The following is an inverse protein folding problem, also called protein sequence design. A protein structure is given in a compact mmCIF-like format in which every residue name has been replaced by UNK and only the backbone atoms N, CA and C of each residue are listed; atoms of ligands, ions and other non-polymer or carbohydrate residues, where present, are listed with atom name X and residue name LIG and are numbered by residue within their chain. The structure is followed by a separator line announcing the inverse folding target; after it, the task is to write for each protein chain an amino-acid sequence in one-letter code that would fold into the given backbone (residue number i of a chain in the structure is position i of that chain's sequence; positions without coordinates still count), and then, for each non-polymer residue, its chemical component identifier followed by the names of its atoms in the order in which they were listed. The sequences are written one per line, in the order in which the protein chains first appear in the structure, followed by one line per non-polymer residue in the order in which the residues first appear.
data_IF_372621569632
#
_entry.id   IF_372621569632
#
_cell.length_a   1.000
_cell.length_b   1.000
_cell.length_c   1.000
_cell.angle_alpha   90.00
_cell.angle_beta   90.00
_cell.angle_gamma   90.00
#
_symmetry.space_group_name_H-M   'P 1'
#
loop_
_entity.id
_entity.type
_entity.pdbx_description
1 polymer ?
#
# COMPACT_ATOMS: atom_id res chain seq x y z
N UNK A 1 -15.42 -4.93 -13.65
CA UNK A 1 -16.34 -3.81 -14.12
C UNK A 1 -15.64 -2.65 -14.80
N UNK A 2 -16.29 -2.01 -15.57
CA UNK A 2 -16.12 -0.71 -16.34
C UNK A 2 -16.43 0.40 -15.97
N UNK A 3 -15.16 1.52 -15.75
CA UNK A 3 -15.10 2.90 -15.02
C UNK A 3 -14.11 3.48 -16.19
N UNK A 4 -14.51 4.64 -16.68
CA UNK A 4 -13.56 5.21 -17.44
C UNK A 4 -12.79 4.54 -18.58
N UNK A 5 -12.94 3.65 -19.13
CA UNK A 5 -12.36 3.42 -20.46
C UNK A 5 -12.02 1.85 -19.43
N UNK A 6 -11.64 1.70 -18.67
CA UNK A 6 -11.28 0.41 -17.36
C UNK A 6 -11.69 -0.25 -17.06
N UNK A 7 -11.31 -1.73 -17.00
CA UNK A 7 -12.19 -2.26 -16.46
C UNK A 7 -11.57 -3.24 -15.14
N UNK A 8 -12.35 -2.65 -14.31
CA UNK A 8 -11.17 -2.77 -12.78
C UNK A 8 -11.76 -4.52 -12.58
N UNK A 9 -11.11 -5.92 -12.31
CA UNK A 9 -11.24 -6.82 -11.89
C UNK A 9 -11.30 -6.21 -9.95
N UNK A 10 -12.24 -6.87 -8.86
CA UNK A 10 -12.37 -7.02 -7.71
C UNK A 10 -12.83 -7.90 -6.64
N UNK A 11 -13.02 -8.71 -5.78
CA UNK A 11 -13.48 -8.94 -5.27
C UNK A 11 -13.52 -8.45 -3.49
N UNK A 12 -14.96 -9.57 -3.06
CA UNK A 12 -15.57 -8.79 -2.20
C UNK A 12 -16.03 -10.24 -0.99
N UNK A 13 -15.30 -10.29 0.05
CA UNK A 13 -15.43 -10.97 1.09
C UNK A 13 -15.45 -10.69 2.33
N UNK A 14 -16.52 -11.87 3.30
CA UNK A 14 -16.32 -11.51 4.66
C UNK A 14 -17.96 -10.91 4.93
N UNK A 15 -18.74 -10.32 5.81
CA UNK A 15 -19.88 -10.16 6.44
C UNK A 15 -19.30 -8.54 7.20
N UNK A 16 -20.80 -7.68 7.55
CA UNK A 16 -20.35 -6.35 8.31
C UNK A 16 -19.73 -5.14 7.96
N UNK A 17 -19.00 -4.11 8.57
CA UNK A 17 -18.98 -2.84 7.78
C UNK A 17 -18.00 -3.17 6.62
N UNK A 18 -18.00 -2.34 5.47
CA UNK A 18 -17.28 -2.50 4.70
C UNK A 18 -15.55 -1.94 5.09
N UNK A 19 -14.92 -2.60 3.99
CA UNK A 19 -13.37 -2.20 3.96
C UNK A 19 -12.54 -2.40 2.58
N UNK A 20 -12.08 -1.21 2.21
CA UNK A 20 -10.90 -0.93 1.13
C UNK A 20 -9.53 -1.33 1.44
N UNK A 21 -9.44 -2.62 0.81
CA UNK A 21 -7.44 -3.15 1.16
C UNK A 21 -7.34 -2.45 -0.46
N UNK A 22 -6.23 -1.73 -0.45
CA UNK A 22 -5.56 -0.94 -1.47
C UNK A 22 -4.04 -1.54 -1.90
N UNK A 23 -3.70 -2.38 -1.97
CA UNK A 23 -2.67 -3.32 -2.41
C UNK A 23 -1.08 -2.60 -2.98
N UNK A 24 0.00 -2.88 -2.38
CA UNK A 24 1.30 -2.27 -2.71
C UNK A 24 1.16 -2.53 -5.04
N UNK A 25 2.94 -1.80 -4.99
CA UNK A 25 3.44 -1.75 -6.10
C UNK A 25 3.37 -3.58 -6.62
N UNK A 26 2.78 -3.90 -8.02
CA UNK A 26 2.77 -4.99 -8.94
C UNK A 26 1.99 -5.66 -8.15
N UNK A 27 1.12 -5.52 -7.27
CA UNK A 27 0.60 -6.63 -6.27
C UNK A 27 -0.95 -6.74 -6.67
N UNK A 28 -1.35 -8.31 -7.68
CA UNK A 28 -2.48 -8.35 -7.78
C UNK A 28 -3.34 -9.63 -7.21
N UNK A 29 -4.90 -9.79 -7.39
CA UNK A 29 -5.47 -10.90 -6.42
C UNK A 29 -4.88 -12.40 -7.04
N UNK A 30 -4.36 -12.71 -7.80
CA UNK A 30 -3.99 -13.98 -8.10
C UNK A 30 -2.66 -14.32 -7.07
N UNK A 31 -2.05 -13.40 -6.43
CA UNK A 31 -1.14 -13.60 -5.32
C UNK A 31 -1.88 -14.06 -4.47
N UNK A 32 -1.14 -14.81 -3.34
CA UNK A 32 -1.80 -14.81 -2.14
C UNK A 32 -1.81 -13.79 -1.51
N UNK A 33 -3.18 -13.65 -0.50
CA UNK A 33 -3.71 -12.96 0.11
C UNK A 33 -2.96 -12.38 0.91
N UNK A 34 -2.36 -11.24 1.38
CA UNK A 34 -2.34 -10.80 3.10
C UNK A 34 -2.94 -11.51 3.82
N UNK A 35 -2.34 -12.37 4.86
CA UNK A 35 -3.41 -12.72 6.23
C UNK A 35 -4.31 -11.49 6.83
N UNK A 36 -5.08 -11.58 6.82
CA UNK A 36 -5.94 -10.40 7.78
C UNK A 36 -6.79 -10.81 9.06
N UNK A 37 -5.98 -11.06 9.99
CA UNK A 37 -6.06 -12.09 11.11
C UNK A 37 -7.75 -11.22 11.74
N UNK A 38 -8.44 -11.71 12.40
CA UNK A 38 -9.75 -11.43 12.99
C UNK A 38 -10.44 -10.24 11.56
N UNK A 39 -9.97 -9.54 10.84
CA UNK A 39 -10.80 -8.56 10.14
C UNK A 39 -11.60 -9.62 9.12
N UNK A 40 -11.79 -10.23 8.73
CA UNK A 40 -12.62 -11.03 7.51
C UNK A 40 -14.01 -11.83 8.69
N UNK A 41 -13.93 -11.51 9.82
CA UNK A 41 -15.01 -11.90 10.30
C UNK A 41 -15.82 -10.91 10.84
N UNK A 42 -15.43 -9.62 10.54
CA UNK A 42 -15.99 -8.35 11.00
C UNK A 42 -16.21 -7.45 10.00
N UNK A 43 -15.52 -7.84 8.81
CA UNK A 43 -15.38 -6.65 8.15
C UNK A 43 -15.28 -6.93 6.59
N UNK A 44 -16.58 -6.45 5.94
CA UNK A 44 -16.44 -7.17 4.17
C UNK A 44 -15.48 -6.52 3.26
N UNK A 45 -14.39 -7.33 3.57
CA UNK A 45 -13.44 -6.78 2.75
C UNK A 45 -13.23 -6.46 1.03
N UNK A 46 -12.81 -5.72 0.87
CA UNK A 46 -13.04 -4.94 -1.02
C UNK A 46 -11.65 -5.18 -1.18
N UNK A 47 -11.37 -5.52 -2.38
CA UNK A 47 -9.74 -5.52 -2.82
C UNK A 47 -9.70 -5.38 -4.22
N UNK A 48 -8.94 -5.34 -4.78
CA UNK A 48 -9.19 -5.09 -6.38
C UNK A 48 -7.53 -5.20 -6.84
N UNK A 49 -8.09 -5.56 -8.13
CA UNK A 49 -6.54 -5.11 -9.17
C UNK A 49 -6.71 -3.93 -9.96
N UNK A 50 -5.33 -3.13 -9.60
CA UNK A 50 -4.75 -1.69 -10.02
C UNK A 50 -4.93 -2.31 -10.96
N UNK A 51 -5.56 -0.71 -12.30
CA UNK A 51 -5.47 -0.63 -13.93
C UNK A 51 -3.91 -1.07 -14.33
N UNK A 52 -4.26 -1.92 -15.33
CA UNK A 52 -2.80 -2.80 -16.05
C UNK A 52 -2.68 -4.20 -15.17
N UNK A 53 -2.84 -4.26 -14.08
CA UNK A 53 -2.34 -5.55 -13.15
C UNK A 53 -3.54 -6.55 -13.26
N UNK A 54 -2.97 -8.04 -12.87
CA UNK A 54 -3.88 -9.00 -12.44
C UNK A 54 -4.33 -9.01 -13.82
N UNK A 55 -6.34 -9.17 -13.28
CA UNK A 55 -7.20 -9.25 -14.50
C UNK A 55 -7.70 -7.52 -14.66
N UNK A 56 -7.06 -6.44 -14.66
CA UNK A 56 -8.01 -5.93 -14.73
C UNK A 56 -6.86 -4.73 -16.31
N UNK A 57 -7.74 -4.42 -16.91
CA UNK A 57 -7.43 -3.52 -17.88
C UNK A 57 -6.78 -2.15 -17.68
N UNK A 58 -6.38 -1.73 -18.75
CA UNK A 58 -5.67 -0.54 -18.50
C UNK A 58 -5.78 0.22 -20.11
N UNK A 59 -6.64 1.50 -20.63
CA UNK A 59 -6.05 2.23 -21.65
C UNK A 59 -4.47 2.27 -21.81
N UNK A 60 -4.13 2.88 -23.16
CA UNK A 60 -2.70 2.74 -23.15
C UNK A 60 -2.54 4.69 -23.32
N UNK A 61 -2.38 5.10 -21.93
CA UNK A 61 -2.26 6.14 -21.56
C UNK A 61 -0.91 6.82 -20.23
N UNK A 62 -0.48 7.92 -20.10
CA UNK A 62 0.18 8.47 -19.14
C UNK A 62 -0.95 8.02 -17.73
N UNK A 63 -0.35 7.56 -16.52
CA UNK A 63 -1.68 7.58 -15.77
C UNK A 63 -0.51 7.98 -14.35
N UNK A 64 -1.45 8.81 -13.83
CA UNK A 64 -1.02 9.88 -12.68
C UNK A 64 -1.54 8.86 -11.40
N UNK A 65 -1.01 9.22 -10.15
CA UNK A 65 -1.58 8.79 -8.85
C UNK A 65 -2.58 8.82 -8.81
N UNK A 66 -3.36 10.66 -9.08
CA UNK A 66 -4.92 10.58 -9.17
C UNK A 66 -5.57 10.29 -9.52
N UNK A 67 -5.26 9.13 -10.75
CA UNK A 67 -6.23 8.33 -11.69
C UNK A 67 -6.88 6.82 -10.85
N UNK A 68 -5.54 5.72 -9.93
CA UNK A 68 -5.73 5.08 -9.05
C UNK A 68 -6.22 5.56 -7.68
N UNK A 69 -6.34 6.84 -7.72
CA UNK A 69 -7.09 7.08 -6.61
C UNK A 69 -8.88 7.38 -7.31
N UNK A 70 -8.78 7.83 -8.34
CA UNK A 70 -10.10 8.07 -9.03
C UNK A 70 -10.67 6.65 -9.40
N UNK A 71 -10.14 5.64 -9.92
CA UNK A 71 -10.58 4.53 -9.79
C UNK A 71 -11.16 3.45 -8.91
N UNK A 72 -10.52 3.96 -7.94
CA UNK A 72 -11.11 3.19 -6.64
C UNK A 72 -12.46 4.18 -6.09
N UNK A 73 -12.17 5.23 -6.41
CA UNK A 73 -13.73 6.13 -6.34
C UNK A 73 -14.61 5.51 -6.74
N UNK A 74 -14.01 5.52 -7.77
CA UNK A 74 -15.07 4.85 -9.47
C UNK A 74 -15.92 3.41 -8.84
N UNK A 75 -15.36 2.86 -8.44
CA UNK A 75 -15.12 1.52 -7.90
C UNK A 75 -16.13 1.17 -6.29
N UNK A 76 -15.99 2.27 -5.98
CA UNK A 76 -17.33 2.52 -4.64
C UNK A 76 -18.50 2.65 -5.37
N UNK A 77 -18.41 3.66 -5.97
CA UNK A 77 -19.51 4.50 -6.30
C UNK A 77 -20.25 3.27 -6.92
N UNK A 78 -20.01 2.66 -8.03
CA UNK A 78 -20.55 1.51 -8.75
C UNK A 78 -20.92 0.33 -8.08
N UNK A 79 -20.22 -0.01 -6.96
CA UNK A 79 -20.89 -0.71 -5.80
C UNK A 79 -21.88 -0.25 -4.68
N UNK A 80 -22.39 1.28 -4.88
CA UNK A 80 -22.95 1.84 -4.56
C UNK A 80 -22.90 2.03 -2.53
N UNK A 81 -20.99 1.95 -2.25
CA UNK A 81 -21.09 2.11 -1.03
C UNK A 81 -20.66 3.29 -1.10
N UNK A 82 -21.34 4.28 -0.41
CA UNK A 82 -21.13 5.93 0.37
C UNK A 82 -20.01 6.11 1.46
N UNK A 83 -19.66 5.29 1.84
CA UNK A 83 -18.41 5.60 3.21
C UNK A 83 -17.96 4.24 3.35
N UNK A 84 -16.27 4.38 3.65
CA UNK A 84 -15.42 2.78 3.60
C UNK A 84 -14.65 2.82 4.43
N UNK A 85 -13.90 2.15 5.42
CA UNK A 85 -12.67 2.48 6.11
C UNK A 85 -11.48 2.14 5.19
N UNK A 86 -10.41 2.47 4.96
CA UNK A 86 -9.54 1.83 4.27
C UNK A 86 -8.12 1.84 4.61
N UNK A 87 -7.77 0.31 4.53
CA UNK A 87 -6.23 0.50 3.96
C UNK A 87 -5.32 0.46 3.23
N UNK A 88 -4.58 1.34 3.29
CA UNK A 88 -3.49 1.28 1.79
C UNK A 88 -1.97 1.09 2.34
N UNK A 89 -1.67 -0.13 1.87
CA UNK A 89 -0.50 -0.47 1.61
C UNK A 89 0.82 0.01 0.51
N UNK A 90 1.71 0.13 0.79
CA UNK A 90 3.06 1.04 0.12
C UNK A 90 2.54 1.79 -0.89
N UNK A 91 2.41 1.47 -2.22
CA UNK A 91 1.79 2.36 -3.10
C UNK A 91 0.16 2.26 -3.41
N UNK A 92 -0.13 1.41 -2.52
CA UNK A 92 -1.95 1.13 -1.75
C UNK A 92 -1.72 2.81 -1.21
N UNK A 93 -1.09 3.08 -0.26
CA UNK A 93 -1.24 3.91 0.74
C UNK A 93 -0.91 5.37 -0.07
N UNK A 94 0.37 5.69 -1.05
CA UNK A 94 -0.17 6.53 -1.58
C UNK A 94 -1.11 6.92 -2.78
N UNK A 95 -2.33 6.06 -3.08
CA UNK A 95 -3.52 5.52 -2.94
C UNK A 95 -4.83 6.36 -2.42
N UNK A 96 -4.42 5.66 -1.56
CA UNK A 96 -5.50 5.99 -0.05
C UNK A 96 -5.38 7.73 0.11
N UNK A 97 -4.11 8.56 0.35
CA UNK A 97 -3.76 9.46 0.83
C UNK A 97 -4.47 10.55 -0.71
N UNK A 98 -4.43 10.46 -1.43
CA UNK A 98 -4.82 11.12 -2.89
C UNK A 98 -6.68 10.80 -2.68
N UNK A 99 -7.00 9.35 -2.47
CA UNK A 99 -8.88 9.23 -2.19
C UNK A 99 -9.19 9.86 -1.06
N UNK A 100 -8.28 10.01 -0.08
CA UNK A 100 -8.97 11.20 1.08
C UNK A 100 -8.92 12.38 1.04
N UNK A 101 -8.16 13.08 0.21
CA UNK A 101 -8.00 14.47 -0.34
C UNK A 101 -8.96 14.61 -1.14
N UNK A 102 -8.83 13.89 -2.13
CA UNK A 102 -9.68 14.34 -3.62
C UNK A 102 -11.58 14.03 -3.10
N UNK A 103 -11.86 12.79 -2.20
CA UNK A 103 -13.13 11.85 -2.17
C UNK A 103 -13.48 11.79 -0.70
N UNK A 104 -12.94 12.97 0.46
CA UNK A 104 -13.44 12.76 1.47
C UNK A 104 -14.13 12.14 2.44
N UNK A 105 -15.51 12.50 1.61
CA UNK A 105 -16.31 11.58 2.28
C UNK A 105 -16.83 10.32 1.45
N UNK A 106 -16.14 9.52 0.73
CA UNK A 106 -15.55 8.12 0.68
C UNK A 106 -14.92 7.34 2.09
N UNK A 107 -13.86 8.40 2.61
CA UNK A 107 -13.05 7.52 3.53
C UNK A 107 -13.37 7.91 5.21
N UNK A 108 -13.75 6.73 5.89
CA UNK A 108 -14.14 7.30 6.99
C UNK A 108 -13.12 6.80 8.10
N UNK A 109 -12.44 6.03 8.19
CA UNK A 109 -11.16 5.76 8.38
C UNK A 109 -9.90 5.99 7.35
N UNK A 110 -8.78 6.05 8.09
CA UNK A 110 -7.29 5.76 6.85
C UNK A 110 -6.63 5.14 7.53
N UNK A 111 -6.09 3.97 7.44
CA UNK A 111 -4.83 2.77 7.73
C UNK A 111 -3.61 3.41 6.56
N UNK A 112 -2.72 3.73 7.19
CA UNK A 112 -1.45 4.07 5.82
C UNK A 112 -0.24 3.49 5.99
N UNK A 113 0.19 2.48 5.56
CA UNK A 113 1.20 1.30 6.12
C UNK A 113 2.34 1.59 5.01
N UNK A 114 3.36 1.16 5.72
CA UNK A 114 4.34 1.17 4.70
C UNK A 114 4.43 2.28 3.63
N UNK A 115 4.14 3.63 3.87
CA UNK A 115 4.11 3.89 2.41
C UNK A 115 4.72 5.68 2.88
N UNK A 116 4.88 6.30 1.58
CA UNK A 116 5.29 7.75 2.06
C UNK A 116 4.49 8.77 0.91
N UNK A 117 5.12 9.80 2.10
CA UNK A 117 3.86 11.43 1.13
C UNK A 117 4.75 11.59 -0.11
N UNK A 118 5.97 11.10 -0.30
CA UNK A 118 6.33 11.73 -1.80
C UNK A 118 7.35 12.61 -1.48
N UNK A 119 7.28 13.80 -2.68
CA UNK A 119 8.47 14.43 -2.87
C UNK A 119 9.67 14.44 -2.93
N UNK A 120 10.48 15.55 -3.17
CA UNK A 120 12.09 15.49 -3.07
C UNK A 120 13.21 14.75 -1.60
N UNK A 121 12.30 15.12 -0.30
CA UNK A 121 12.68 14.74 0.61
C UNK A 121 12.23 13.51 1.75
N UNK A 122 10.85 12.84 1.26
CA UNK A 122 9.88 11.74 1.87
C UNK A 122 9.91 11.28 0.80
N UNK A 123 10.51 11.03 -0.14
CA UNK A 123 10.42 10.16 -1.48
C UNK A 123 10.17 8.52 -0.72
N UNK A 124 10.09 7.60 -1.82
CA UNK A 124 10.14 5.91 -1.14
C UNK A 124 11.20 5.67 -2.54
N UNK A 125 11.54 4.48 -1.92
CA UNK A 125 12.59 4.39 -3.23
C UNK A 125 12.79 4.20 -4.17
N UNK A 126 13.60 4.43 -5.14
CA UNK A 126 13.30 4.82 -6.74
C UNK A 126 13.50 3.67 -7.33
N UNK A 127 12.20 2.96 -7.55
CA UNK A 127 11.91 1.08 -8.08
C UNK A 127 12.29 1.83 -9.69
N UNK A 128 12.27 3.15 -10.41
CA UNK A 128 12.64 2.97 -11.69
C UNK A 128 14.22 2.70 -11.82
N UNK A 129 15.28 3.27 -11.05
CA UNK A 129 16.27 2.81 -11.28
C UNK A 129 16.91 1.62 -11.06
N UNK A 130 15.92 1.18 -9.51
CA UNK A 130 15.99 -0.13 -9.65
C UNK A 130 15.60 -1.22 -11.02
N UNK A 131 15.01 -0.89 -11.48
CA UNK A 131 14.62 -1.57 -12.91
C UNK A 131 15.63 -1.47 -13.92
N UNK A 132 16.05 -0.65 -13.71
CA UNK A 132 17.52 -0.64 -14.92
C UNK A 132 18.65 -1.04 -14.33
N UNK A 133 18.54 -1.58 -13.47
CA UNK A 133 19.44 -2.78 -12.81
C UNK A 133 19.67 -4.15 -12.96
N UNK A 134 20.79 -5.45 -13.38
CA UNK A 134 20.91 -6.64 -13.89
C UNK A 134 19.97 -6.90 -12.99
N UNK A 135 19.64 -8.48 -13.24
CA UNK A 135 18.38 -9.42 -12.26
C UNK A 135 19.09 -9.21 -10.98
N UNK A 136 20.40 -9.93 -11.38
CA UNK A 136 21.00 -9.99 -9.35
C UNK A 136 21.23 -8.77 -8.91
N UNK A 137 21.61 -8.03 -9.41
CA UNK A 137 21.72 -6.68 -8.47
C UNK A 137 20.57 -6.32 -8.17
N UNK A 138 19.71 -6.35 -8.87
CA UNK A 138 18.21 -5.75 -8.81
C UNK A 138 17.54 -6.42 -7.58
N UNK A 139 17.80 -7.99 -7.41
CA UNK A 139 17.33 -8.58 -6.17
C UNK A 139 18.14 -8.26 -5.08
N UNK A 140 19.20 -8.25 -5.12
CA UNK A 140 19.81 -7.81 -3.89
C UNK A 140 20.08 -6.42 -3.41
N UNK A 141 19.86 -5.40 -4.36
CA UNK A 141 19.24 -4.38 -3.98
C UNK A 141 17.67 -4.06 -3.51
N UNK A 142 16.91 -4.80 -3.79
CA UNK A 142 15.49 -5.12 -3.70
C UNK A 142 15.47 -5.52 -2.36
N UNK A 143 16.36 -6.48 -1.57
CA UNK A 143 16.46 -7.38 -1.02
C UNK A 143 16.87 -6.34 0.57
N UNK A 144 18.08 -5.39 0.49
CA UNK A 144 18.36 -4.36 1.08
C UNK A 144 17.71 -3.26 1.22
N UNK A 145 16.88 -3.26 0.43
CA UNK A 145 16.05 -1.99 0.84
C UNK A 145 14.25 -2.25 1.69
N UNK A 146 14.13 -3.78 1.66
CA UNK A 146 12.60 -4.36 1.99
C UNK A 146 13.17 -4.45 3.30
N UNK A 147 14.25 -5.22 4.10
CA UNK A 147 14.56 -4.80 5.22
C UNK A 147 16.02 -4.42 5.69
N UNK A 148 16.59 -3.25 5.94
CA UNK A 148 17.73 -2.87 6.42
C UNK A 148 18.75 -3.35 7.14
N UNK A 149 18.22 -4.68 8.03
CA UNK A 149 18.87 -5.64 8.89
C UNK A 149 19.64 -6.71 7.83
N UNK A 150 19.39 -6.46 6.66
CA UNK A 150 20.06 -7.49 5.64
C UNK A 150 21.47 -6.72 5.00
N UNK A 151 21.36 -5.35 5.04
CA UNK A 151 22.54 -4.72 4.36
C UNK A 151 23.74 -5.63 5.38
N UNK A 152 23.92 -5.56 7.01
CA UNK A 152 24.54 -5.81 7.36
C UNK A 152 25.10 -7.02 7.81
N UNK A 153 24.68 -8.05 7.34
CA UNK A 153 24.79 -9.47 6.90
C UNK A 153 24.72 -10.49 8.40
N UNK A 154 24.01 -9.41 9.25
CA UNK A 154 23.97 -9.59 10.84
C UNK A 154 23.16 -11.21 11.66
N UNK A 155 21.79 -11.21 10.19
CA UNK A 155 20.84 -11.28 11.45
C UNK A 155 20.65 -12.65 10.49
N UNK A 156 20.72 -13.76 10.76
CA UNK A 156 19.72 -15.43 10.80
C UNK A 156 19.64 -15.66 9.38
N UNK A 157 19.86 -16.94 9.45
CA UNK A 157 19.83 -17.86 7.87
C UNK A 157 18.09 -18.39 7.36
N UNK A 158 17.46 -18.08 8.79
CA UNK A 158 16.44 -18.03 8.59
C UNK A 158 15.74 -16.93 8.47
N UNK A 159 15.52 -16.00 8.60
CA UNK A 159 15.20 -14.20 7.76
C UNK A 159 15.63 -14.03 6.32
N UNK A 160 17.16 -14.36 6.25
CA UNK A 160 17.09 -14.66 4.81
C UNK A 160 16.28 -15.44 3.94
N UNK A 161 16.01 -16.62 4.44
CA UNK A 161 15.60 -17.89 4.40
C UNK A 161 13.84 -17.88 3.87
N UNK A 162 13.41 -16.45 4.95
CA UNK A 162 11.86 -15.75 4.49
C UNK A 162 12.01 -15.66 3.66
N UNK A 163 12.73 -14.59 3.52
CA UNK A 163 12.94 -13.36 2.11
C UNK A 163 13.29 -13.76 1.01
N UNK A 164 14.11 -14.99 1.00
CA UNK A 164 14.16 -15.03 -0.42
C UNK A 164 12.55 -15.79 -1.07
N UNK A 165 12.31 -16.80 0.28
CA UNK A 165 10.63 -17.55 -0.43
C UNK A 165 10.17 -16.04 -0.42
N UNK A 166 9.67 -15.36 -0.04
CA UNK A 166 9.17 -14.30 -0.13
C UNK A 166 9.49 -13.16 -1.46
N UNK A 167 10.41 -13.44 -1.55
CA UNK A 167 11.25 -12.94 -3.33
C UNK A 167 10.91 -13.77 -4.06
N UNK A 168 11.58 -15.24 -4.09
CA UNK A 168 11.50 -16.29 -5.28
C UNK A 168 9.47 -16.15 -5.09
N UNK A 169 8.04 -15.60 -4.52
CA UNK A 169 7.40 -15.88 -4.47
C UNK A 169 6.72 -14.47 -5.29
N UNK A 170 7.67 -13.50 -4.66
CA UNK A 170 6.80 -12.03 -5.23
C UNK A 170 8.28 -11.69 -6.37
N UNK A 171 8.90 -12.56 -7.00
CA UNK A 171 10.26 -12.53 -8.09
C UNK A 171 8.85 -13.29 -9.61
N UNK A 172 8.32 -13.68 -9.32
CA UNK A 172 7.41 -13.54 -10.10
C UNK A 172 6.23 -12.18 -10.49
N UNK A 173 6.43 -11.60 -9.31
CA UNK A 173 5.97 -10.10 -9.51
C UNK A 173 7.10 -9.16 -10.15
N UNK A 174 8.08 -9.67 -10.77
CA UNK A 174 9.19 -9.05 -11.37
C UNK A 174 9.25 -10.13 -12.27
N UNK A 175 8.65 -10.27 -13.06
CA UNK A 175 9.10 -11.11 -14.40
C UNK A 175 10.29 -10.61 -14.77
N UNK A 176 11.14 -11.36 -15.66
CA UNK A 176 12.38 -10.38 -16.65
C UNK A 176 11.73 -9.31 -17.79
N UNK A 177 10.56 -9.20 -17.64
CA UNK A 177 9.63 -8.19 -18.62
C UNK A 177 8.49 -7.72 -17.34
N UNK A 178 8.86 -6.89 -17.18
CA UNK A 178 7.81 -5.96 -16.53
C UNK A 178 6.85 -5.52 -16.25
N UNK A 179 5.31 -6.32 -16.89
CA UNK A 179 4.34 -5.64 -17.12
C UNK A 179 4.30 -4.21 -17.35
N UNK A 180 3.32 -4.26 -18.23
CA UNK A 180 3.29 -2.30 -18.81
C UNK A 180 2.36 -1.98 -17.88
N UNK A 181 1.29 -2.41 -17.03
CA UNK A 181 0.91 -2.25 -15.64
C UNK A 181 2.10 -1.68 -14.58
N UNK A 182 2.69 -3.17 -14.18
CA UNK A 182 3.89 -2.29 -13.39
C UNK A 182 4.70 -1.24 -13.47
N UNK A 183 5.16 -0.92 -14.93
CA UNK A 183 5.85 -0.07 -15.17
C UNK A 183 4.78 1.39 -15.01
N UNK A 184 3.79 1.34 -15.40
CA UNK A 184 3.15 2.78 -15.32
C UNK A 184 2.84 2.87 -13.68
N UNK A 185 2.81 1.93 -12.35
CA UNK A 185 2.56 2.10 -11.16
C UNK A 185 4.01 2.67 -10.89
N UNK A 186 5.41 2.39 -11.32
CA UNK A 186 6.38 2.57 -11.11
C UNK A 186 6.61 4.09 -11.46
N UNK A 187 6.00 4.76 -12.52
CA UNK A 187 6.15 6.06 -13.11
C UNK A 187 5.43 6.90 -12.50
N UNK A 188 4.23 6.45 -11.74
CA UNK A 188 3.26 7.17 -11.72
C UNK A 188 3.62 7.30 -9.86
N UNK A 189 3.60 6.47 -9.02
CA UNK A 189 4.63 6.75 -7.94
C UNK A 189 6.12 7.71 -7.93
N UNK A 190 6.52 7.80 -8.88
CA UNK A 190 7.97 8.61 -8.93
C UNK A 190 7.63 10.03 -9.24
N UNK A 191 6.03 10.11 -9.61
CA UNK A 191 5.84 11.46 -9.59
C UNK A 191 4.84 12.30 -8.46
N UNK A 192 4.91 11.26 -7.58
CA UNK A 192 3.94 10.78 -6.07
C UNK A 192 4.61 12.50 -5.12
N UNK A 193 3.70 13.76 -5.08
CA UNK A 193 4.15 14.45 -4.34
C UNK A 193 3.32 15.00 -3.70
N UNK A 194 2.50 14.82 -2.33
CA UNK A 194 1.30 15.47 -1.45
C UNK A 194 1.87 15.73 0.01
N UNK A 195 3.29 16.05 0.08
CA UNK A 195 3.86 16.85 1.26
C UNK A 195 3.14 18.09 1.62
N UNK A 196 2.95 18.62 0.99
CA UNK A 196 1.59 20.42 1.31
C UNK A 196 0.68 19.84 1.32
N UNK A 197 0.18 18.89 0.87
CA UNK A 197 -1.34 18.85 0.84
C UNK A 197 -1.50 17.60 2.55
N UNK A 198 -0.95 17.10 2.92
CA UNK A 198 -1.36 15.90 4.31
C UNK A 198 -2.41 16.68 5.16
N UNK A 199 -2.29 18.17 5.36
CA UNK A 199 -3.40 18.80 6.08
C UNK A 199 -4.47 18.80 5.85
N UNK A 200 -4.99 18.24 4.29
CA UNK A 200 -6.52 17.86 3.93
C UNK A 200 -7.01 16.73 4.24
N UNK A 201 -6.12 15.70 4.98
CA UNK A 201 -6.54 14.67 5.56
C UNK A 201 -7.29 14.90 6.60
N UNK A 202 -8.62 14.64 6.94
CA UNK A 202 -9.26 15.05 7.42
C UNK A 202 -10.03 14.08 8.32
N UNK A 203 -9.71 12.84 8.07
CA UNK A 203 -10.48 11.42 8.45
C UNK A 203 -8.95 10.85 9.75
N UNK A 204 -9.55 9.94 10.63
CA UNK A 204 -8.86 9.53 11.54
C UNK A 204 -7.98 8.86 11.01
N UNK A 205 -6.85 8.86 11.60
CA UNK A 205 -5.63 7.92 10.37
C UNK A 205 -4.86 7.05 11.49
N UNK A 206 -4.57 6.01 11.14
CA UNK A 206 -3.58 5.27 11.71
C UNK A 206 -2.20 4.99 10.77
N UNK A 207 -1.09 5.33 11.23
CA UNK A 207 0.18 4.97 10.39
C UNK A 207 0.89 4.09 10.92
N UNK A 208 1.03 3.20 10.33
CA UNK A 208 1.66 2.14 10.76
C UNK A 208 2.92 1.28 9.84
N UNK A 209 4.04 1.13 9.74
CA UNK A 209 5.39 0.66 9.72
C UNK A 209 6.40 0.04 9.91
N UNK A 210 7.36 -0.90 9.91
CA UNK A 210 8.66 -1.50 10.26
C UNK A 210 9.51 -0.67 10.66
N UNK A 211 10.56 -1.17 11.42
CA UNK A 211 11.44 -0.20 12.04
C UNK A 211 12.59 -0.38 11.03
N UNK A 212 12.62 -1.29 10.49
CA UNK A 212 13.72 -1.26 9.33
C UNK A 212 13.43 -1.40 8.09
N UNK A 213 11.90 -0.46 7.57
CA UNK A 213 11.89 -0.50 5.85
C UNK A 213 12.86 0.67 5.56
N UNK A 214 13.59 0.18 4.24
CA UNK A 214 13.76 1.11 3.59
C UNK A 214 13.46 0.86 2.02
N UNK A 215 12.38 0.70 2.12
CA UNK A 215 11.56 1.53 0.75
C UNK A 215 10.35 2.68 1.05
N UNK A 216 10.22 2.32 2.59
CA UNK A 216 9.48 3.50 2.93
C UNK A 216 10.00 3.75 4.05
N UNK A 217 11.04 4.40 4.82
CA UNK A 217 11.88 4.33 5.77
C UNK A 217 10.88 4.94 6.69
N UNK A 218 11.40 5.07 8.15
CA UNK A 218 10.25 5.30 9.14
C UNK A 218 10.26 6.76 8.87
N UNK A 219 11.02 7.44 9.07
CA UNK A 219 10.84 9.39 8.71
C UNK A 219 9.88 10.16 7.46
N UNK A 220 9.74 9.06 6.55
CA UNK A 220 8.44 9.41 5.92
C UNK A 220 7.12 9.42 6.73
N UNK A 221 7.04 7.93 7.41
CA UNK A 221 5.92 7.88 8.12
C UNK A 221 5.72 8.89 9.52
N UNK A 222 6.77 9.44 9.77
CA UNK A 222 6.89 10.19 11.09
C UNK A 222 6.79 11.43 10.34
N UNK A 223 7.20 11.91 8.89
CA UNK A 223 6.61 13.09 7.99
C UNK A 223 4.58 13.41 8.27
N UNK A 224 4.19 12.45 7.90
CA UNK A 224 2.83 11.91 7.28
C UNK A 224 2.32 12.15 8.94
N UNK A 225 2.92 11.32 10.08
CA UNK A 225 1.95 11.98 11.29
C UNK A 225 2.15 13.21 12.09
N UNK A 226 3.26 13.69 11.39
CA UNK A 226 3.47 15.57 11.64
C UNK A 226 2.48 16.26 10.89
N UNK A 227 1.85 15.80 9.79
CA UNK A 227 0.89 16.87 8.86
C UNK A 227 -0.20 16.08 8.83
N UNK A 228 -0.88 15.04 9.24
CA UNK A 228 -1.59 14.50 9.51
C UNK A 228 -2.50 14.61 10.53
N UNK A 229 -2.97 15.77 10.88
CA UNK A 229 -3.92 16.14 12.64
C UNK A 229 -4.04 15.07 13.09
N UNK A 230 -5.05 14.42 12.80
CA UNK A 230 -6.01 13.24 13.36
C UNK A 230 -5.15 12.06 13.40
N UNK A 231 -3.96 11.95 13.47
CA UNK A 231 -3.10 10.65 13.43
C UNK A 231 -2.27 10.03 14.11
N UNK A 232 -2.30 8.94 14.64
CA UNK A 232 -1.45 7.78 15.22
C UNK A 232 -0.36 7.52 14.64
N UNK A 233 0.35 7.20 15.17
CA UNK A 233 2.19 6.56 14.21
C UNK A 233 2.47 5.30 15.35
N UNK A 234 2.69 4.00 14.97
CA UNK A 234 3.04 2.97 15.82
C UNK A 234 4.01 2.38 14.74
N UNK A 235 5.23 2.03 14.78
CA UNK A 235 6.23 0.96 14.90
C UNK A 235 5.87 -0.78 15.32
N UNK A 236 6.36 -1.31 14.54
CA UNK A 236 6.57 -2.64 14.53
C UNK A 236 8.10 -3.56 13.96
N UNK A 237 8.28 -4.36 14.49
CA UNK A 237 9.14 -5.56 14.37
C UNK A 237 9.06 -5.38 12.61
N UNK A 238 10.74 -5.29 11.95
CA UNK A 238 10.34 -5.80 10.49
C UNK A 238 10.91 -5.07 9.51
N UNK A 239 10.71 -5.37 8.34
CA UNK A 239 11.09 -4.19 7.20
C UNK A 239 9.59 -3.69 6.73
N UNK A 240 10.15 -3.75 5.42
CA UNK A 240 8.47 -3.58 4.33
C UNK A 240 7.52 -4.50 4.33
N UNK A 241 7.73 -5.71 5.02
CA UNK A 241 6.52 -6.69 5.26
C UNK A 241 6.76 -6.99 6.77
N UNK A 242 6.54 -5.95 7.63
CA UNK A 242 6.23 -5.65 8.71
C UNK A 242 4.51 -6.33 9.22
N UNK A 243 3.92 -6.53 8.08
CA UNK A 243 2.28 -6.98 8.74
C UNK A 243 2.36 -8.72 8.32
N UNK A 244 3.74 -8.73 8.03
CA UNK A 244 4.00 -10.59 8.32
C UNK A 244 4.51 -11.12 9.18
N UNK A 245 5.15 -10.27 9.78
CA UNK A 245 6.38 -10.22 10.81
C UNK A 245 6.09 -9.81 12.14
N UNK A 246 5.10 -9.10 12.43
CA UNK A 246 4.74 -8.75 13.96
C UNK A 246 3.12 -8.73 13.97
N UNK A 247 2.72 -9.83 14.47
CA UNK A 247 1.09 -10.08 15.00
C UNK A 247 0.62 -8.47 15.22
N UNK A 248 1.44 -7.81 16.09
CA UNK A 248 0.50 -6.35 17.18
C UNK A 248 0.68 -5.62 15.85
N UNK A 249 0.96 -5.74 14.93
CA UNK A 249 0.49 -4.32 13.94
C UNK A 249 -1.01 -5.11 13.29
N UNK A 250 -1.66 -6.10 13.03
CA UNK A 250 -2.79 -6.64 12.87
C UNK A 250 -3.44 -6.39 14.02
N UNK A 251 -3.35 -6.27 15.51
CA UNK A 251 -3.70 -6.14 16.17
C UNK A 251 -4.22 -4.54 16.68
N UNK A 252 -3.08 -4.22 16.76
CA UNK A 252 -2.84 -2.51 16.47
C UNK A 252 -4.26 -1.92 14.98
N UNK A 253 -4.32 -2.50 13.94
CA UNK A 253 -5.01 -2.04 12.81
C UNK A 253 -6.36 -2.48 13.28
N UNK A 254 -6.80 -3.49 13.76
CA UNK A 254 -8.27 -3.76 14.39
C UNK A 254 -8.56 -3.58 15.72
N UNK A 255 -7.95 -2.90 16.18
CA UNK A 255 -8.08 -1.78 17.19
C UNK A 255 -8.65 -0.87 17.15
N UNK A 256 -7.76 -0.04 16.27
CA UNK A 256 -8.17 1.45 15.76
C UNK A 256 -9.80 1.31 14.77
N UNK A 257 -9.40 0.19 13.99
CA UNK A 257 -10.80 0.26 13.10
C UNK A 257 -12.14 -0.41 14.03
N UNK A 258 -11.69 -0.74 15.42
CA UNK A 258 -13.19 -0.73 16.33
C UNK A 258 -13.36 0.18 17.19
N UNK A 259 -12.52 1.03 16.95
CA UNK A 259 -12.66 2.44 17.68
C UNK A 259 -14.15 3.13 17.55
N UNK A 260 -15.29 3.92 18.27
CA UNK A 260 -16.16 4.08 17.92
C UNK A 260 -16.27 5.78 17.70
N UNK A 261 -16.59 6.57 16.86
CA UNK A 261 -15.88 8.03 16.79
C UNK A 261 -16.64 8.96 17.83
N UNK A 262 -16.86 8.43 18.67
CA UNK A 262 -17.50 9.12 19.77
C UNK A 262 -16.27 9.12 21.04
N UNK A 263 -14.97 8.66 20.82
CA UNK A 263 -13.83 8.43 21.40
C UNK A 263 -12.83 8.78 20.62
N UNK A 264 -13.00 9.68 20.10
CA UNK A 264 -11.48 10.27 18.94
C UNK A 264 -11.60 11.72 19.36
#
# INVERSE_FOLDING_TARGET
MKFSGTEIYYERTGIGRDLLIISGTGSDLRLPRLPVPQIDDHYRVLRYDHRGLGQSTAEDSDISMSDFADDAAGLLKMLTIDEIDVIGISFGGMVAQHLAIRHPKLVRKLILACTSPGGTTHSSADLVELMDLPLEERQRSWLEMFDTRYQNGSEGEYFVYLLEKLIKRNLSMFPNDASDGLMRQIRARSGHDLSEELGNISQPCLIVGGKYDGIAPPQNLQYLSNYIRSSQLHFFEGGHSFLWEDDLAWESISAFLAEDEDTL
#
